data_IF_650848011516
#
_entry.id   IF_650848011516
#
_cell.length_a   1.000
_cell.length_b   1.000
_cell.length_c   1.000
_cell.angle_alpha   90.00
_cell.angle_beta   90.00
_cell.angle_gamma   90.00
#
_symmetry.space_group_name_H-M   'P 1'
#
loop_
_entity.id
_entity.type
_entity.pdbx_description
1 polymer ?
#
# COMPACT_ATOMS: atom_id res chain seq x y z
N UNK A 1 16.91 -25.83 -5.87
CA UNK A 1 16.34 -24.88 -6.77
C UNK A 1 15.34 -24.02 -6.58
N UNK A 2 15.75 -22.91 -4.76
CA UNK A 2 14.66 -22.20 -4.71
C UNK A 2 14.88 -20.84 -5.37
N UNK A 3 13.88 -20.31 -6.26
CA UNK A 3 14.00 -19.01 -7.11
C UNK A 3 13.77 -17.73 -5.87
N UNK A 4 14.69 -16.92 -6.11
CA UNK A 4 14.20 -15.60 -5.77
C UNK A 4 13.18 -15.00 -6.36
N UNK A 5 12.92 -15.80 -7.31
CA UNK A 5 11.37 -15.30 -7.53
C UNK A 5 9.75 -15.89 -7.02
N UNK A 6 10.44 -16.69 -5.94
CA UNK A 6 9.11 -17.15 -5.19
C UNK A 6 8.93 -16.19 -3.50
N UNK A 7 9.45 -16.20 -3.16
CA UNK A 7 9.82 -15.63 -1.20
C UNK A 7 9.63 -14.20 -1.77
N UNK A 8 9.42 -13.30 -3.04
CA UNK A 8 8.50 -12.23 -2.98
C UNK A 8 6.92 -12.10 -3.20
N UNK A 9 6.72 -13.70 -3.12
CA UNK A 9 5.02 -13.63 -3.31
C UNK A 9 4.49 -14.41 -2.10
N UNK A 10 5.17 -14.64 -1.18
CA UNK A 10 4.52 -15.21 -0.16
C UNK A 10 4.60 -13.87 0.69
N UNK A 11 5.03 -12.82 0.97
CA UNK A 11 5.43 -11.11 1.77
C UNK A 11 4.20 -10.48 1.46
N UNK A 12 3.61 -10.23 -0.42
CA UNK A 12 2.36 -9.81 0.10
C UNK A 12 1.38 -10.23 0.36
N UNK A 13 0.89 -9.51 1.11
CA UNK A 13 -0.66 -9.86 2.20
C UNK A 13 -1.64 -9.39 1.14
N UNK A 14 -1.80 -9.93 0.26
CA UNK A 14 -2.65 -9.42 -0.95
C UNK A 14 -4.11 -10.06 -0.54
N UNK A 15 -5.04 -8.70 -0.14
CA UNK A 15 -6.54 -8.81 0.19
C UNK A 15 -6.34 -9.08 1.76
N UNK A 16 -5.25 -8.21 2.57
CA UNK A 16 -5.23 -8.09 4.01
C UNK A 16 -5.25 -6.43 3.85
N UNK A 17 -5.57 -5.92 4.97
CA UNK A 17 -5.69 -4.42 5.57
C UNK A 17 -4.98 -3.86 6.17
N UNK A 18 -4.46 -3.30 6.03
CA UNK A 18 -3.69 -2.49 6.70
C UNK A 18 -3.62 -0.85 6.83
N UNK A 19 -3.30 -0.43 8.77
CA UNK A 19 -3.24 0.73 8.89
C UNK A 19 -2.16 1.39 8.16
N UNK A 20 -1.76 2.55 7.17
CA UNK A 20 -0.80 3.35 7.10
C UNK A 20 -1.02 4.62 6.62
N UNK A 21 0.13 5.00 7.23
CA UNK A 21 -0.41 6.54 6.95
C UNK A 21 0.41 6.97 5.44
N UNK A 22 -0.23 7.85 4.41
CA UNK A 22 -0.01 8.09 3.68
C UNK A 22 1.02 9.11 3.51
N UNK A 23 1.71 9.31 2.27
CA UNK A 23 2.88 10.63 1.76
C UNK A 23 2.27 10.70 0.31
N UNK A 24 2.63 11.69 -0.11
CA UNK A 24 2.53 12.20 -1.51
C UNK A 24 4.13 12.22 -2.26
N UNK A 25 4.58 11.20 -2.94
CA UNK A 25 5.57 10.94 -3.47
C UNK A 25 5.44 11.29 -5.34
N UNK A 26 6.31 12.07 -5.77
CA UNK A 26 6.09 12.42 -7.51
C UNK A 26 4.31 12.54 -7.80
N UNK A 27 3.70 13.35 -6.80
CA UNK A 27 2.12 13.36 -7.51
C UNK A 27 1.47 12.13 -7.18
N UNK A 28 1.55 11.15 -6.29
CA UNK A 28 0.96 9.99 -5.93
C UNK A 28 1.05 10.03 -4.19
N UNK A 29 0.15 9.06 -3.83
CA UNK A 29 -0.44 8.34 -2.36
C UNK A 29 0.77 7.54 -2.45
N UNK A 30 1.28 7.18 -1.42
CA UNK A 30 2.59 6.65 -1.23
C UNK A 30 2.68 5.99 0.53
N UNK A 31 2.63 4.46 1.03
CA UNK A 31 3.02 4.38 2.11
C UNK A 31 4.13 3.31 2.67
N UNK A 32 4.63 3.42 3.32
CA UNK A 32 5.73 2.39 3.66
C UNK A 32 4.68 1.38 4.18
N UNK A 33 5.72 0.06 3.60
CA UNK A 33 5.13 -1.48 3.25
C UNK A 33 5.25 -2.06 5.23
N UNK A 34 4.25 -2.48 5.24
CA UNK A 34 3.80 -2.84 7.08
C UNK A 34 4.92 -3.90 7.27
N UNK A 35 5.27 -4.66 5.91
CA UNK A 35 6.61 -5.53 6.83
C UNK A 35 8.19 -4.30 6.30
N UNK A 36 8.62 -3.97 7.42
CA UNK A 36 10.23 -3.13 7.16
C UNK A 36 11.03 -4.08 6.33
N UNK A 37 10.89 -5.08 6.44
CA UNK A 37 11.57 -6.32 5.40
C UNK A 37 11.30 -6.08 3.79
N UNK A 38 9.97 -5.84 3.72
CA UNK A 38 10.10 -5.64 2.03
C UNK A 38 10.60 -4.06 1.80
N UNK A 39 11.50 -4.16 0.53
CA UNK A 39 12.06 -3.06 -0.30
C UNK A 39 11.43 -2.25 -1.13
N UNK A 40 9.59 -2.40 -0.89
CA UNK A 40 8.95 -2.07 -1.93
C UNK A 40 7.67 -1.52 -0.92
N UNK A 41 7.67 0.11 -1.42
CA UNK A 41 6.24 0.48 -0.87
C UNK A 41 4.96 0.46 -1.15
N UNK A 42 3.95 0.94 -0.78
CA UNK A 42 2.77 0.63 -1.34
C UNK A 42 2.11 1.95 -1.91
N UNK A 43 2.02 1.97 -3.18
CA UNK A 43 1.30 2.85 -3.84
C UNK A 43 0.04 3.02 -4.04
N UNK A 44 -1.25 3.84 -3.22
CA UNK A 44 -2.69 3.70 -3.56
C UNK A 44 -2.64 4.36 -5.04
N UNK A 45 -3.92 3.35 -5.39
CA UNK A 45 -4.10 3.83 -6.86
C UNK A 45 -5.46 3.55 -6.71
N UNK A 46 -6.59 3.21 -5.97
CA UNK A 46 -8.09 2.61 -5.89
C UNK A 46 -8.88 3.28 -4.28
N UNK A 47 -9.57 3.99 -4.79
CA UNK A 47 -10.03 4.29 -3.39
C UNK A 47 -9.75 5.89 -2.42
N UNK A 48 -9.14 6.58 -3.78
CA UNK A 48 -8.39 7.91 -3.46
C UNK A 48 -9.68 9.13 -3.69
N UNK A 49 -10.85 8.63 -4.09
CA UNK A 49 -12.27 9.70 -4.11
C UNK A 49 -12.52 9.54 -2.49
N UNK A 50 -12.37 8.85 -1.52
CA UNK A 50 -12.72 8.54 -0.25
C UNK A 50 -11.89 9.33 0.58
N UNK A 51 -10.51 10.01 0.20
CA UNK A 51 -9.79 10.75 1.25
C UNK A 51 -10.63 12.04 1.04
N UNK A 52 -10.48 12.94 1.94
CA UNK A 52 -11.13 14.33 2.35
C UNK A 52 -9.87 15.61 1.50
N UNK A 53 -8.65 14.75 2.17
CA UNK A 53 -7.30 15.50 2.08
C UNK A 53 -6.48 14.51 1.51
N UNK A 54 -5.22 15.17 0.82
CA UNK A 54 -4.62 14.10 -0.12
C UNK A 54 -2.93 15.25 0.00
N UNK A 55 -2.12 14.67 0.63
CA UNK A 55 -2.35 13.11 1.48
C UNK A 55 -3.04 13.43 2.98
N UNK A 56 -3.80 12.69 3.27
CA UNK A 56 -4.84 12.54 4.64
C UNK A 56 -3.56 12.69 5.84
N UNK A 57 -4.07 13.38 6.87
CA UNK A 57 -2.92 13.91 8.03
C UNK A 57 -3.12 12.22 8.91
N UNK A 58 -3.96 11.57 9.00
CA UNK A 58 -4.03 10.38 9.66
C UNK A 58 -4.40 9.42 8.89
N UNK A 59 -3.52 8.04 9.91
CA UNK A 59 -3.58 7.51 8.99
C UNK A 59 -5.26 6.11 8.47
N UNK A 60 -4.80 5.62 7.01
CA UNK A 60 -5.96 5.32 6.57
C UNK A 60 -6.11 3.78 6.26
N UNK A 61 -7.23 2.99 6.11
CA UNK A 61 -6.97 1.49 6.11
C UNK A 61 -7.07 1.54 4.75
N UNK A 62 -5.79 0.41 4.54
CA UNK A 62 -5.20 -0.11 2.85
C UNK A 62 -5.29 -1.20 2.77
N UNK A 63 -6.22 -1.86 1.39
CA UNK A 63 -6.13 -3.47 1.30
C UNK A 63 -4.95 -3.63 -0.05
N UNK A 64 -4.01 -4.32 0.54
CA UNK A 64 -3.12 -4.51 -1.11
C UNK A 64 -3.76 -5.54 -1.91
N UNK A 65 -4.13 -4.94 -3.40
CA UNK A 65 -4.84 -5.43 -4.55
C UNK A 65 -3.50 -6.27 -4.82
N UNK A 66 -2.74 -6.56 -4.40
CA UNK A 66 -1.61 -7.75 -5.09
C UNK A 66 -1.35 -7.64 -7.13
N UNK A 67 -1.43 -6.53 -7.19
CA UNK A 67 -0.53 -6.09 -7.98
C UNK A 67 0.81 -5.00 -8.15
N UNK A 68 1.40 -5.18 -9.05
CA UNK A 68 2.88 -4.06 -9.12
C UNK A 68 2.29 -2.85 -10.01
N UNK A 69 2.53 -1.81 -9.64
CA UNK A 69 2.28 -0.24 -10.56
C UNK A 69 3.42 0.51 -10.22
N UNK A 70 4.45 0.56 -11.25
CA UNK A 70 5.91 1.86 -11.13
C UNK A 70 6.76 1.26 -10.47
N UNK A 71 6.58 -0.03 -10.04
CA UNK A 71 7.49 -0.79 -8.93
C UNK A 71 7.19 -0.97 -7.64
N UNK A 72 6.02 -0.44 -7.37
CA UNK A 72 5.69 -0.42 -6.02
C UNK A 72 4.03 -1.51 -5.87
N UNK A 73 3.77 -1.64 -4.46
CA UNK A 73 2.79 -2.37 -4.56
C UNK A 73 1.38 -1.86 -4.00
N UNK A 74 0.76 -2.32 -5.28
CA UNK A 74 -0.77 -1.54 -5.34
C UNK A 74 -1.45 -1.69 -4.06
N UNK A 75 -2.12 -0.48 -3.50
CA UNK A 75 -2.97 -0.56 -2.51
C UNK A 75 -4.17 -0.03 -2.80
N UNK A 76 -5.61 0.02 -2.23
CA UNK A 76 -6.46 0.90 -2.10
C UNK A 76 -6.93 1.18 -1.28
N UNK A 77 -7.48 2.22 -0.73
CA UNK A 77 -7.84 2.56 0.42
C UNK A 77 -9.29 2.24 0.63
N UNK A 78 -9.69 1.39 1.77
CA UNK A 78 -11.17 0.99 1.93
C UNK A 78 -11.51 1.83 2.98
N UNK A 79 -11.05 2.18 3.77
CA UNK A 79 -11.43 3.10 5.01
C UNK A 79 -10.73 4.51 5.37
N UNK A 80 -10.97 5.45 5.42
CA UNK A 80 -10.20 6.57 5.67
C UNK A 80 -9.90 6.91 7.43
N UNK A 81 -10.38 5.97 8.12
CA UNK A 81 -9.87 5.94 9.41
C UNK A 81 -9.68 4.34 10.16
N UNK A 82 -8.98 4.35 11.03
CA UNK A 82 -8.09 3.01 11.30
C UNK A 82 -8.21 2.85 13.04
N UNK A 83 -9.42 1.83 13.09
CA UNK A 83 -9.96 1.90 14.51
C UNK A 83 -9.11 0.70 15.10
#
# INVERSE_FOLDING_TARGET
MTSIRDLLGESIAIGETFCLTLEEEDGRLVADHPNDASPMDVAVVEGLDRLEERPPDEPVAIEIVGRIVDGRIAGRVVETECE
#
